data_IF_183646620448
#
_entry.id   IF_183646620448
#
_cell.length_a   1.000
_cell.length_b   1.000
_cell.length_c   1.000
_cell.angle_alpha   90.00
_cell.angle_beta   90.00
_cell.angle_gamma   90.00
#
_symmetry.space_group_name_H-M   'P 1'
#
loop_
_entity.id
_entity.type
_entity.pdbx_description
1 polymer ?
#
# COMPACT_ATOMS: atom_id res chain seq x y z
N UNK A 1 7.23 14.43 19.16
CA UNK A 1 6.42 15.36 17.71
C UNK A 1 5.87 13.78 17.36
N UNK A 2 4.64 14.17 17.09
CA UNK A 2 3.99 12.86 15.78
C UNK A 2 4.60 12.73 14.74
N UNK A 3 4.94 11.27 14.16
CA UNK A 3 5.85 11.46 13.03
C UNK A 3 4.05 10.84 11.92
N UNK A 4 5.02 11.60 10.60
CA UNK A 4 4.55 11.43 9.36
C UNK A 4 4.79 10.34 8.61
N UNK A 5 3.95 9.79 7.70
CA UNK A 5 3.63 8.04 7.13
C UNK A 5 3.52 8.58 5.43
N UNK A 6 4.17 7.29 5.25
CA UNK A 6 3.54 7.15 3.66
C UNK A 6 2.72 5.63 3.34
N UNK A 7 1.41 5.13 3.75
CA UNK A 7 1.26 3.55 3.79
C UNK A 7 1.41 4.08 1.94
N UNK A 8 1.74 2.52 1.92
CA UNK A 8 2.01 2.33 0.26
C UNK A 8 1.25 0.86 0.09
N UNK A 9 0.37 0.68 -0.91
CA UNK A 9 -0.06 -0.66 -0.71
C UNK A 9 1.18 -1.29 -1.55
N UNK A 10 1.11 -2.89 -1.28
CA UNK A 10 2.31 -3.69 -2.25
C UNK A 10 2.08 -3.86 -3.19
N UNK A 11 1.56 -4.53 -3.81
CA UNK A 11 1.62 -4.97 -5.42
C UNK A 11 0.33 -4.11 -6.48
N UNK A 12 1.42 -3.93 -7.22
CA UNK A 12 0.83 -3.03 -8.16
C UNK A 12 1.75 -1.72 -7.87
N UNK A 13 2.21 -0.88 -6.28
CA UNK A 13 2.51 0.46 -6.27
C UNK A 13 3.89 0.36 -5.84
N UNK A 14 4.71 -0.96 -5.20
CA UNK A 14 6.14 -1.26 -4.79
C UNK A 14 6.36 -2.14 -6.01
N UNK A 15 6.03 -3.44 -5.41
CA UNK A 15 6.20 -4.69 -6.60
C UNK A 15 5.28 -5.03 -7.55
N UNK A 16 5.85 -5.52 -8.61
CA UNK A 16 4.96 -5.67 -9.60
C UNK A 16 3.67 -6.94 -9.81
N UNK A 17 2.70 -6.53 -9.87
CA UNK A 17 1.32 -7.13 -9.65
C UNK A 17 1.26 -8.36 -10.81
N UNK A 18 1.36 -9.22 -10.31
CA UNK A 18 1.43 -10.62 -10.40
C UNK A 18 0.10 -11.54 -10.38
N UNK A 19 -1.18 -10.84 -10.24
CA UNK A 19 -2.52 -11.20 -9.87
C UNK A 19 -2.66 -11.83 -7.93
N UNK A 20 -1.94 -13.25 -7.99
CA UNK A 20 -1.85 -13.77 -6.61
C UNK A 20 -0.19 -14.18 -6.42
N UNK A 21 0.52 -13.40 -5.84
CA UNK A 21 1.86 -13.64 -5.28
C UNK A 21 2.02 -14.36 -4.41
N UNK A 22 2.45 -15.72 -3.89
CA UNK A 22 2.24 -16.68 -3.32
C UNK A 22 4.08 -17.24 -3.07
N UNK A 23 4.96 -16.99 -3.76
CA UNK A 23 6.22 -17.25 -3.13
C UNK A 23 7.39 -15.80 -3.43
N UNK A 24 7.98 -15.84 -2.42
CA UNK A 24 9.57 -14.89 -2.55
C UNK A 24 10.01 -14.59 -3.60
N UNK A 25 10.33 -15.55 -4.56
CA UNK A 25 10.68 -15.57 -5.63
C UNK A 25 9.61 -14.87 -6.84
N UNK A 26 8.70 -14.32 -6.65
CA UNK A 26 8.05 -13.88 -7.53
C UNK A 26 7.78 -12.27 -7.38
N UNK A 27 8.82 -11.70 -6.19
CA UNK A 27 8.94 -10.19 -5.73
C UNK A 27 9.87 -9.72 -6.68
N UNK A 28 9.46 -9.10 -7.21
CA UNK A 28 9.85 -7.91 -8.43
C UNK A 28 9.60 -6.63 -8.54
N UNK A 29 10.71 -5.50 -7.95
CA UNK A 29 10.37 -4.18 -7.65
C UNK A 29 10.03 -3.32 -9.24
N UNK A 30 8.85 -2.24 -9.20
CA UNK A 30 8.84 -1.91 -9.97
C UNK A 30 9.64 -0.86 -10.18
N UNK A 31 10.46 -0.42 -11.50
CA UNK A 31 11.01 0.40 -11.61
C UNK A 31 11.17 1.61 -10.83
N UNK A 32 12.39 1.72 -10.29
CA UNK A 32 13.04 3.12 -9.32
C UNK A 32 11.56 2.65 -8.26
N UNK A 33 11.35 2.15 -7.65
CA UNK A 33 10.25 1.99 -6.43
C UNK A 33 11.60 1.67 -5.19
N UNK A 34 12.68 1.90 -5.07
CA UNK A 34 13.41 1.77 -4.47
C UNK A 34 13.83 2.87 -3.95
N UNK A 35 14.49 3.70 -4.85
CA UNK A 35 14.51 5.36 -5.12
C UNK A 35 13.66 6.21 -4.37
N UNK A 36 12.33 5.45 -4.99
CA UNK A 36 11.31 6.63 -4.16
C UNK A 36 11.34 6.16 -2.97
N UNK A 37 11.18 5.39 -1.98
CA UNK A 37 11.02 4.89 -0.61
C UNK A 37 11.60 5.28 -0.72
N UNK A 38 13.29 4.95 -1.03
CA UNK A 38 14.53 6.26 0.09
C UNK A 38 14.32 7.60 -0.07
N UNK A 39 14.21 7.91 -1.03
CA UNK A 39 13.71 9.63 -1.12
C UNK A 39 12.51 9.83 0.68
N UNK A 40 11.42 8.78 0.36
CA UNK A 40 10.68 8.92 1.12
C UNK A 40 11.36 9.25 3.00
N UNK A 41 12.23 7.90 2.78
CA UNK A 41 12.52 7.56 4.09
C UNK A 41 13.88 9.12 4.59
N UNK A 42 14.54 9.81 3.55
CA UNK A 42 15.68 10.67 3.49
C UNK A 42 14.77 12.02 3.94
N UNK A 43 13.74 12.26 3.61
CA UNK A 43 12.90 13.21 4.00
C UNK A 43 12.81 13.10 5.21
N UNK A 44 12.57 12.17 6.05
CA UNK A 44 11.93 11.38 7.08
C UNK A 44 10.76 10.78 7.38
N UNK A 45 9.72 10.72 6.04
CA UNK A 45 8.40 9.44 6.64
C UNK A 45 8.90 8.68 6.73
N UNK A 46 8.17 7.71 7.67
CA UNK A 46 7.60 6.23 8.07
C UNK A 46 7.05 5.69 6.82
N UNK A 47 7.69 4.73 6.25
CA UNK A 47 7.23 4.25 5.27
C UNK A 47 6.11 3.00 5.88
N UNK A 48 5.35 2.21 5.43
CA UNK A 48 4.39 1.65 6.07
C UNK A 48 3.82 1.19 5.21
N UNK A 49 3.64 -0.35 4.77
CA UNK A 49 2.92 -1.05 3.77
C UNK A 49 1.43 -1.22 4.26
N UNK A 50 0.74 -1.03 3.78
CA UNK A 50 -1.08 -1.93 4.18
C UNK A 50 -1.51 -2.22 2.93
N UNK A 51 -1.92 -3.64 2.81
CA UNK A 51 -2.21 -4.56 2.22
C UNK A 51 -2.94 -5.47 2.07
N UNK A 52 -4.36 -5.70 1.22
CA UNK A 52 -4.76 -6.24 1.01
C UNK A 52 -4.63 -7.30 0.71
N UNK A 53 -4.48 -9.09 1.61
CA UNK A 53 -4.27 -9.89 0.66
C UNK A 53 -5.36 -11.43 0.59
N UNK A 54 -6.29 -10.73 -0.16
CA UNK A 54 -7.15 -12.06 -0.83
C UNK A 54 -6.67 -13.44 -1.54
N UNK A 55 -5.61 -13.46 -1.51
CA UNK A 55 -5.01 -14.64 -2.16
C UNK A 55 -4.77 -15.78 -0.98
N UNK A 56 -5.08 -15.59 0.67
CA UNK A 56 -5.07 -16.40 1.88
C UNK A 56 -6.17 -16.60 1.64
N UNK A 57 -7.49 -15.91 1.82
CA UNK A 57 -8.81 -16.05 2.17
C UNK A 57 -9.00 -17.11 0.82
N UNK A 58 -8.42 -17.13 -0.73
CA UNK A 58 -9.16 -17.70 -1.42
C UNK A 58 -8.20 -19.03 -1.61
N UNK A 59 -7.20 -19.54 -0.84
CA UNK A 59 -6.35 -20.48 -0.58
C UNK A 59 -5.14 -20.68 -1.36
N UNK A 60 -5.17 -19.56 -2.63
CA UNK A 60 -4.09 -19.52 -3.27
C UNK A 60 -2.36 -18.99 -2.88
N UNK A 61 -2.93 -18.64 -1.37
CA UNK A 61 -1.42 -17.70 -0.74
C UNK A 61 -1.37 -18.50 0.69
N UNK A 62 -0.83 -19.33 0.93
CA UNK A 62 -0.24 -19.87 2.47
C UNK A 62 0.07 -18.40 3.43
N UNK A 63 -0.54 -18.26 4.23
CA UNK A 63 -0.64 -17.31 5.18
C UNK A 63 1.30 -17.19 5.79
N UNK A 64 1.26 -18.09 6.35
CA UNK A 64 2.68 -18.93 6.86
C UNK A 64 4.02 -17.95 5.81
N UNK A 65 3.40 -18.12 4.43
CA UNK A 65 4.57 -17.65 3.50
C UNK A 65 4.37 -16.09 3.39
N UNK A 66 3.96 -15.44 3.85
CA UNK A 66 3.66 -14.06 4.30
C UNK A 66 4.47 -13.15 4.62
N UNK A 67 5.19 -13.46 5.20
CA UNK A 67 6.57 -13.04 6.40
C UNK A 67 7.67 -12.78 5.57
N UNK A 68 7.72 -14.17 4.69
CA UNK A 68 8.71 -14.19 3.92
C UNK A 68 8.68 -13.86 2.27
N UNK A 69 7.87 -13.62 1.67
CA UNK A 69 7.49 -12.58 1.21
C UNK A 69 7.90 -11.41 1.23
N UNK A 70 7.44 -10.60 2.35
CA UNK A 70 7.90 -9.23 3.06
C UNK A 70 9.34 -8.94 2.89
N UNK A 71 9.51 -10.46 4.13
CA UNK A 71 11.56 -10.18 4.26
C UNK A 71 12.38 -10.45 2.66
N UNK A 72 11.82 -10.70 1.61
CA UNK A 72 12.36 -10.84 0.19
C UNK A 72 12.20 -9.26 -0.15
N UNK A 73 11.21 -8.02 -0.20
CA UNK A 73 11.08 -7.39 -0.23
C UNK A 73 11.81 -6.39 0.11
N UNK A 74 12.11 -6.57 1.64
CA UNK A 74 12.78 -5.62 1.99
C UNK A 74 14.28 -5.51 1.85
N UNK A 75 14.63 -6.95 1.66
CA UNK A 75 16.22 -7.23 1.01
C UNK A 75 16.26 -6.92 -0.35
N UNK A 76 15.82 -6.48 -1.30
CA UNK A 76 15.52 -5.84 -2.71
C UNK A 76 15.41 -4.56 -2.34
N UNK A 77 14.69 -4.11 -1.48
CA UNK A 77 14.84 -2.76 -1.38
C UNK A 77 16.10 -2.09 -0.57
N UNK A 78 16.61 -3.16 0.32
CA UNK A 78 17.45 -2.63 1.40
C UNK A 78 19.28 -2.51 0.27
N UNK A 79 18.98 -3.15 -0.70
CA UNK A 79 20.48 -3.26 -2.13
C UNK A 79 20.18 -1.58 -2.19
N UNK A 80 18.93 -1.18 -2.35
CA UNK A 80 18.64 0.29 -3.18
C UNK A 80 18.48 1.36 -1.90
N UNK A 81 19.52 1.17 -0.90
CA UNK A 81 19.26 1.68 0.61
C UNK A 81 18.07 2.45 0.67
N UNK A 82 16.78 1.59 0.88
CA UNK A 82 14.94 2.22 1.02
C UNK A 82 14.96 0.76 2.09
N UNK A 83 13.88 1.40 2.73
CA UNK A 83 13.29 0.64 4.10
C UNK A 83 12.19 0.63 4.41
N UNK A 84 11.20 -0.54 4.34
CA UNK A 84 9.70 -0.37 5.08
C UNK A 84 9.80 -0.56 6.65
N UNK A 85 9.12 0.62 7.54
CA UNK A 85 9.13 0.87 8.36
C UNK A 85 8.52 -0.31 9.63
N UNK A 86 7.11 -0.95 8.78
CA UNK A 86 6.20 -2.06 9.29
C UNK A 86 4.92 -2.64 7.92
N UNK A 87 4.59 -3.57 8.21
CA UNK A 87 4.11 -4.16 7.66
C UNK A 87 2.38 -4.68 7.70
N UNK A 88 1.63 -4.31 7.21
CA UNK A 88 0.29 -4.73 7.93
C UNK A 88 -0.96 -5.36 6.59
N UNK A 89 -1.32 -6.60 6.87
CA UNK A 89 -2.22 -6.72 5.53
C UNK A 89 -3.41 -7.18 6.61
N UNK A 90 -4.60 -7.32 5.54
CA UNK A 90 -5.43 -7.73 5.29
C UNK A 90 -6.13 -9.18 4.59
N UNK A 91 -5.89 -10.56 5.44
CA UNK A 91 -5.75 -11.59 5.00
C UNK A 91 -7.48 -11.93 4.36
N UNK A 92 -8.64 -11.24 4.73
CA UNK A 92 -10.27 -11.45 4.57
C UNK A 92 -10.36 -10.71 3.59
N UNK A 93 -12.06 -12.10 2.78
CA UNK A 93 -12.25 -11.41 2.02
C UNK A 93 -13.85 -11.94 1.95
N UNK A 94 -14.73 -11.18 1.91
CA UNK A 94 -16.36 -11.79 2.08
C UNK A 94 -17.02 -12.97 1.49
N UNK A 95 -16.28 -13.24 0.42
CA UNK A 95 -16.47 -14.36 -0.52
C UNK A 95 -15.20 -15.30 -0.53
N UNK A 96 -14.62 -15.11 0.44
CA UNK A 96 -13.48 -16.61 0.89
C UNK A 96 -13.71 -17.74 1.02
N UNK A 97 -12.94 -18.70 0.06
CA UNK A 97 -13.26 -19.92 -0.08
C UNK A 97 -12.70 -20.71 1.17
N UNK A 98 -11.89 -20.12 1.95
CA UNK A 98 -11.73 -20.13 3.36
C UNK A 98 -12.16 -20.00 4.46
N UNK A 99 -13.30 -20.83 5.10
CA UNK A 99 -14.30 -19.96 6.28
C UNK A 99 -13.43 -19.53 7.06
N UNK A 100 -12.32 -19.19 7.78
CA UNK A 100 -12.11 -18.70 8.76
C UNK A 100 -11.19 -17.50 8.29
N UNK A 101 -11.44 -17.14 6.72
CA UNK A 101 -11.18 -15.74 6.53
C UNK A 101 -12.34 -15.01 6.00
N UNK A 102 -13.93 -15.42 5.99
CA UNK A 102 -15.02 -14.83 5.59
C UNK A 102 -15.38 -14.60 6.40
N UNK A 103 -14.82 -12.90 6.94
CA UNK A 103 -15.14 -12.08 7.65
C UNK A 103 -15.28 -10.68 7.16
N UNK A 104 -16.76 -10.24 7.80
CA UNK A 104 -16.66 -8.56 7.61
C UNK A 104 -15.79 -8.44 8.80
N UNK A 105 -14.40 -7.44 8.25
CA UNK A 105 -13.53 -6.75 8.74
C UNK A 105 -12.91 -5.49 8.79
N UNK A 106 -12.93 -4.91 9.95
CA UNK A 106 -12.46 -3.59 9.62
C UNK A 106 -10.93 -3.51 9.27
N UNK A 107 -10.21 -4.29 8.72
CA UNK A 107 -9.25 -4.19 8.01
C UNK A 107 -8.62 -4.31 6.36
N UNK A 108 -9.50 -4.49 6.03
CA UNK A 108 -9.99 -4.78 4.60
C UNK A 108 -10.00 -3.46 3.89
N UNK A 109 -9.00 -2.96 3.36
CA UNK A 109 -8.92 -1.43 2.51
C UNK A 109 -10.54 -1.26 1.45
N UNK A 110 -10.93 -0.42 1.62
CA UNK A 110 -10.84 0.84 1.90
C UNK A 110 -11.42 0.91 3.68
N UNK A 111 -11.92 0.11 4.50
CA UNK A 111 -11.96 0.39 5.86
C UNK A 111 -10.24 0.02 6.77
N UNK A 112 -10.45 1.14 7.53
CA UNK A 112 -9.31 2.28 8.03
C UNK A 112 -8.16 1.82 9.31
N UNK A 113 -8.84 -0.03 9.54
CA UNK A 113 -8.89 -0.73 10.48
C UNK A 113 -6.74 -0.64 10.29
N UNK A 114 -6.15 -0.93 9.35
CA UNK A 114 -4.56 -1.23 9.25
C UNK A 114 -4.09 0.53 9.47
N UNK A 115 -4.89 1.43 8.96
CA UNK A 115 -3.52 2.35 9.01
C UNK A 115 -4.18 3.09 10.94
N UNK A 116 -5.42 2.39 11.54
CA UNK A 116 -5.61 2.99 12.55
C UNK A 116 -4.41 2.16 13.18
N UNK A 117 -4.53 0.85 13.28
CA UNK A 117 -3.07 -0.06 13.91
C UNK A 117 -2.13 0.62 13.91
N UNK A 118 -1.26 0.72 12.82
CA UNK A 118 -0.29 1.71 11.97
C UNK A 118 -0.23 2.13 13.09
N UNK A 119 -1.24 3.56 13.23
CA UNK A 119 -0.59 4.88 13.66
C UNK A 119 -0.97 4.62 15.32
N UNK A 120 -1.67 3.67 16.03
CA UNK A 120 -1.44 3.51 17.21
C UNK A 120 -0.05 2.89 18.00
N UNK A 121 0.52 1.78 16.52
CA UNK A 121 1.62 0.91 17.27
C UNK A 121 3.05 2.24 17.06
N UNK A 122 2.80 2.76 16.22
CA UNK A 122 4.04 4.08 15.79
C UNK A 122 3.97 5.05 16.20
N UNK A 123 2.84 6.04 16.64
CA UNK A 123 2.68 7.25 16.80
C UNK A 123 2.36 8.37 15.87
N UNK A 124 1.43 8.08 14.49
CA UNK A 124 1.69 8.36 13.26
C UNK A 124 1.00 10.04 13.11
N UNK A 125 0.97 10.37 13.31
CA UNK A 125 -0.32 11.72 12.66
C UNK A 125 -0.65 11.49 11.41
N UNK A 126 -1.95 10.74 10.99
CA UNK A 126 -2.73 10.33 10.08
C UNK A 126 -3.09 11.65 9.47
N UNK A 127 -3.32 12.84 9.55
CA UNK A 127 -4.11 13.56 8.84
C UNK A 127 -2.76 14.62 8.27
N UNK A 128 -1.46 14.38 8.30
CA UNK A 128 -0.02 14.76 7.82
C UNK A 128 1.06 13.83 6.80
N UNK A 129 -0.39 12.58 6.76
CA UNK A 129 0.16 11.66 5.96
C UNK A 129 -0.38 10.97 4.89
N UNK A 130 0.22 10.39 3.96
CA UNK A 130 -0.42 10.28 2.44
C UNK A 130 -0.48 8.02 2.41
N UNK A 131 -1.77 7.98 1.66
CA UNK A 131 -2.09 6.99 0.86
C UNK A 131 -1.49 7.34 -0.33
N UNK A 132 -0.71 5.86 -0.92
CA UNK A 132 -0.32 5.36 -2.17
C UNK A 132 -0.51 4.00 -2.81
N UNK A 133 -1.34 3.95 -3.59
CA UNK A 133 -1.91 2.92 -3.86
C UNK A 133 -2.19 3.04 -5.57
N UNK A 134 -2.33 1.73 -6.27
CA UNK A 134 -3.17 1.46 -7.26
C UNK A 134 -4.67 1.21 -7.89
N UNK A 135 -4.93 1.49 -7.14
CA UNK A 135 -6.71 1.07 -6.17
C UNK A 135 -7.74 1.80 -5.87
N UNK A 136 -8.60 2.02 -6.44
CA UNK A 136 -9.85 2.77 -5.81
C UNK A 136 -9.82 2.43 -4.03
N UNK A 137 -9.65 1.37 -3.99
CA UNK A 137 -9.94 1.18 -2.33
C UNK A 137 -8.98 2.17 -1.61
N UNK A 138 -7.59 2.44 -1.81
CA UNK A 138 -6.53 3.20 -1.48
C UNK A 138 -6.91 4.18 -1.36
N UNK A 139 -7.53 4.70 -2.54
CA UNK A 139 -8.05 6.17 -2.49
C UNK A 139 -9.14 6.69 -1.41
N UNK A 140 -9.59 5.66 -1.41
CA UNK A 140 -10.71 5.61 -0.49
C UNK A 140 -10.78 5.46 0.89
N UNK A 141 -9.54 4.42 1.39
CA UNK A 141 -9.02 4.48 2.31
C UNK A 141 -7.94 6.01 2.82
N UNK A 142 -7.39 6.56 2.05
CA UNK A 142 -7.31 7.52 2.59
C UNK A 142 -7.90 8.56 2.94
N UNK A 143 -9.12 9.11 2.26
CA UNK A 143 -10.25 9.89 2.73
C UNK A 143 -10.72 9.37 4.09
N UNK A 144 -10.91 7.87 4.03
CA UNK A 144 -11.88 7.61 5.01
C UNK A 144 -10.79 7.49 6.29
N UNK A 145 -9.82 7.66 6.37
CA UNK A 145 -8.63 8.32 7.58
C UNK A 145 -8.29 9.75 7.68
N UNK A 146 -8.91 10.42 6.47
CA UNK A 146 -8.66 12.05 6.79
C UNK A 146 -6.65 11.91 6.17
N UNK A 147 -6.13 10.77 5.61
CA UNK A 147 -5.01 11.33 4.80
C UNK A 147 -5.14 11.51 3.39
N UNK A 148 -3.73 12.22 2.83
CA UNK A 148 -3.31 12.27 1.02
C UNK A 148 -3.94 10.90 0.83
N UNK A 149 -4.29 11.57 -0.60
CA UNK A 149 -4.79 10.29 -1.34
C UNK A 149 -3.53 10.12 -2.81
N UNK A 150 -3.19 9.39 -3.38
CA UNK A 150 -2.15 9.20 -4.54
C UNK A 150 -2.24 8.46 -5.55
N UNK A 151 -2.75 8.38 -6.64
CA UNK A 151 -3.16 6.76 -7.54
C UNK A 151 -1.67 6.86 -8.41
N UNK A 152 -1.35 5.26 -8.06
CA UNK A 152 -0.31 5.22 -9.52
C UNK A 152 -0.92 4.48 -10.26
N UNK A 153 -0.14 4.94 -11.95
CA UNK A 153 -0.60 4.46 -13.04
C UNK A 153 -0.16 3.00 -13.04
N UNK A 154 0.80 2.41 -12.36
CA UNK A 154 1.17 1.20 -12.48
C UNK A 154 0.40 -0.36 -11.63
N UNK A 155 0.52 -1.08 -11.84
CA UNK A 155 -0.63 -2.03 -11.78
C UNK A 155 -1.71 -2.48 -12.24
N UNK A 156 -2.95 -2.18 -11.55
CA UNK A 156 -4.24 -1.76 -12.16
C UNK A 156 -4.51 -0.31 -12.19
N UNK A 157 -3.72 0.46 -11.90
CA UNK A 157 -4.02 2.10 -11.57
C UNK A 157 -4.98 1.96 -12.51
N UNK A 158 -4.64 2.51 -14.17
CA UNK A 158 -5.20 2.80 -15.12
C UNK A 158 -6.76 2.18 -15.30
N UNK A 159 -7.10 1.30 -15.11
CA UNK A 159 -8.52 0.56 -14.98
C UNK A 159 -9.07 1.29 -13.74
N UNK A 160 -8.43 1.01 -12.89
CA UNK A 160 -9.33 1.31 -11.42
C UNK A 160 -9.60 2.82 -11.48
N UNK A 161 -8.47 3.74 -12.26
CA UNK A 161 -8.72 5.03 -12.47
C UNK A 161 -9.86 5.01 -12.70
N UNK A 162 -10.48 4.64 -14.41
CA UNK A 162 -11.52 4.62 -15.05
C UNK A 162 -12.67 4.35 -14.46
N UNK A 163 -12.56 2.83 -13.83
CA UNK A 163 -13.87 3.21 -12.86
C UNK A 163 -14.35 3.63 -11.81
N UNK A 164 -13.00 4.52 -11.10
CA UNK A 164 -13.08 5.28 -10.31
C UNK A 164 -13.89 6.44 -10.22
N UNK A 165 -13.97 7.15 -11.56
CA UNK A 165 -14.10 8.27 -12.25
C UNK A 165 -15.93 7.95 -12.85
N UNK A 166 -15.72 6.89 -13.18
CA UNK A 166 -17.27 6.77 -14.07
C UNK A 166 -18.35 6.04 -12.43
N UNK A 167 -17.98 5.59 -11.37
CA UNK A 167 -18.54 5.79 -10.38
C UNK A 167 -18.68 6.99 -9.24
N UNK A 168 -17.95 8.29 -9.86
CA UNK A 168 -18.08 9.81 -9.33
C UNK A 168 -17.45 9.38 -7.77
N UNK A 169 -16.38 8.72 -7.57
CA UNK A 169 -16.35 8.64 -6.17
C UNK A 169 -15.26 10.04 -5.47
N UNK A 170 -14.69 10.18 -5.09
CA UNK A 170 -14.18 11.39 -4.64
C UNK A 170 -12.21 10.96 -5.13
N UNK A 171 -11.78 11.96 -6.09
CA UNK A 171 -10.70 12.04 -6.32
C UNK A 171 -9.69 11.56 -5.98
N UNK A 172 -8.74 11.30 -6.20
CA UNK A 172 -7.59 11.18 -5.60
C UNK A 172 -6.73 13.03 -5.57
N UNK A 173 -5.69 13.55 -4.18
CA UNK A 173 -5.29 14.56 -4.52
C UNK A 173 -4.14 15.13 -5.62
N UNK A 174 -3.81 13.28 -6.34
CA UNK A 174 -3.00 13.54 -7.01
C UNK A 174 -2.73 11.90 -7.58
N UNK A 175 -2.43 11.96 -9.55
CA UNK A 175 -2.22 10.76 -9.87
C UNK A 175 -0.86 11.17 -10.58
N UNK A 176 0.20 9.53 -11.00
CA UNK A 176 1.41 9.87 -10.68
C UNK A 176 1.55 8.88 -11.50
N UNK A 177 2.31 8.87 -12.30
CA UNK A 177 2.75 7.71 -13.34
C UNK A 177 3.30 6.30 -12.68
N UNK A 178 3.91 6.81 -11.53
CA UNK A 178 4.50 5.76 -10.80
C UNK A 178 4.86 6.24 -9.16
N UNK A 179 5.87 5.09 -8.47
CA UNK A 179 5.54 5.69 -7.25
C UNK A 179 7.16 6.54 -7.19
N UNK A 180 7.78 6.75 -7.86
CA UNK A 180 8.60 7.71 -8.03
C UNK A 180 8.11 9.05 -8.10
N UNK A 181 7.47 9.32 -8.81
CA UNK A 181 6.59 10.21 -9.09
C UNK A 181 5.99 10.40 -8.36
N UNK A 182 5.41 10.01 -7.51
CA UNK A 182 4.42 9.85 -6.60
C UNK A 182 5.10 10.91 -5.49
N UNK A 183 6.02 10.13 -5.09
CA UNK A 183 7.27 10.71 -4.50
C UNK A 183 7.64 12.10 -4.76
N UNK A 184 8.01 12.00 -5.68
CA UNK A 184 8.79 13.63 -5.78
C UNK A 184 7.59 14.39 -5.78
N UNK A 185 5.79 14.53 -6.06
CA UNK A 185 5.22 15.21 -6.09
C UNK A 185 4.88 15.25 -4.36
N UNK A 186 4.97 14.33 -3.53
CA UNK A 186 4.79 14.70 -2.09
C UNK A 186 5.85 15.46 -1.40
N UNK A 187 6.89 15.34 -2.09
CA UNK A 187 7.71 15.88 -1.49
C UNK A 187 7.77 17.28 -1.49
N UNK A 188 7.54 17.90 -2.83
CA UNK A 188 7.26 19.26 -3.26
C UNK A 188 5.65 19.64 -2.15
N UNK A 189 4.97 19.14 -2.09
CA UNK A 189 3.53 19.45 -1.48
C UNK A 189 3.83 19.95 0.10
N UNK A 190 4.63 18.62 0.90
CA UNK A 190 5.44 18.82 2.21
C UNK A 190 6.08 19.94 2.64
N UNK A 191 6.55 20.60 1.87
CA UNK A 191 7.65 21.85 2.25
C UNK A 191 6.82 22.79 2.67
#
# INVERSE_FOLDING_TARGET
MMTRAIFLDRDGTINVEVGYLNHPDQVELIPRAGDAIRLLNEAGFKTVVVTNQAGIARGLLQEELLPAIHQRLSALLDQEKARIDAYYYCPHHPEAAIEQYRIACQCRKPFPGLIRTAAADMGIDVARSWVIGDKSCDIELAHNVGAGAVMVMTGYGKTELALHEEAQRQPPHHIAADLYAAAQWILRESR
#
